data_IF_444703672516
#
_entry.id   IF_444703672516
#
_cell.length_a   1.000
_cell.length_b   1.000
_cell.length_c   1.000
_cell.angle_alpha   90.00
_cell.angle_beta   90.00
_cell.angle_gamma   90.00
#
_symmetry.space_group_name_H-M   'P 1'
#
loop_
_entity.id
_entity.type
_entity.pdbx_description
1 polymer ?
#
# COMPACT_ATOMS: atom_id res chain seq x y z
N UNK A 1 10.35 -1.48 20.07
CA UNK A 1 11.00 -0.54 19.08
C UNK A 1 10.95 0.10 17.80
N UNK A 2 11.45 1.51 16.85
CA UNK A 2 10.41 1.91 16.55
C UNK A 2 10.70 0.56 15.08
N UNK A 3 9.60 0.99 14.19
CA UNK A 3 9.98 0.07 12.66
C UNK A 3 10.14 1.31 11.50
N UNK A 4 10.85 0.75 10.53
CA UNK A 4 11.50 1.00 9.64
C UNK A 4 10.68 1.26 8.50
N UNK A 5 9.82 2.18 8.20
CA UNK A 5 8.93 1.98 7.11
C UNK A 5 10.16 2.20 5.63
N UNK A 6 9.51 0.96 4.72
CA UNK A 6 9.81 1.16 3.06
C UNK A 6 8.23 0.24 2.43
N UNK A 7 8.76 0.98 1.56
CA UNK A 7 7.81 0.48 -0.10
C UNK A 7 8.56 -0.30 -0.61
N UNK A 8 7.49 -1.81 -0.91
CA UNK A 8 7.55 -2.55 -1.31
C UNK A 8 6.57 -2.73 -3.00
N UNK A 9 7.41 -2.89 -3.99
CA UNK A 9 6.68 -3.39 -5.15
C UNK A 9 6.48 -4.78 -4.81
N UNK A 10 4.54 -5.27 -4.93
CA UNK A 10 3.92 -6.48 -4.96
C UNK A 10 3.30 -6.78 -5.88
N UNK A 11 3.56 -5.90 -6.56
CA UNK A 11 2.65 -6.29 -7.98
C UNK A 11 3.34 -7.88 -8.88
N UNK A 12 2.30 -8.89 -9.06
CA UNK A 12 2.46 -10.12 -9.63
C UNK A 12 3.55 -11.10 -8.62
N UNK A 13 3.65 -10.49 -7.13
CA UNK A 13 3.74 -11.45 -6.30
C UNK A 13 3.04 -12.34 -5.14
N UNK A 14 3.96 -13.66 -5.18
CA UNK A 14 2.38 -14.56 -4.72
C UNK A 14 2.37 -14.21 -2.97
N UNK A 15 1.09 -14.22 -2.51
CA UNK A 15 0.53 -13.58 -1.27
C UNK A 15 -0.45 -14.20 -0.65
N UNK A 16 -0.22 -15.35 0.48
CA UNK A 16 -1.21 -15.99 0.99
C UNK A 16 -1.97 -15.51 2.33
N UNK A 17 -2.80 -15.66 2.00
CA UNK A 17 -4.14 -15.20 3.42
C UNK A 17 -4.61 -16.55 3.79
N UNK A 18 -4.39 -16.69 5.02
CA UNK A 18 -5.04 -17.67 5.59
C UNK A 18 -6.06 -17.00 6.81
N UNK A 19 -7.47 -17.73 6.30
CA UNK A 19 -8.73 -17.37 6.75
C UNK A 19 -9.90 -16.85 5.75
N UNK A 20 -11.28 -16.69 6.12
CA UNK A 20 -12.09 -16.77 4.77
C UNK A 20 -13.13 -16.01 5.76
N UNK A 21 -12.95 -14.60 6.90
CA UNK A 21 -13.62 -14.18 7.52
C UNK A 21 -13.33 -12.72 7.11
N UNK A 22 -14.55 -11.81 7.68
CA UNK A 22 -14.40 -10.06 7.66
C UNK A 22 -13.12 -9.69 7.79
N UNK A 23 -12.47 -10.09 8.18
CA UNK A 23 -10.68 -9.78 8.66
C UNK A 23 -9.60 -9.86 7.20
N UNK A 24 -9.89 -11.16 6.96
CA UNK A 24 -9.35 -11.56 6.01
C UNK A 24 -9.95 -10.82 4.59
N UNK A 25 -11.13 -10.48 4.53
CA UNK A 25 -11.38 -9.78 3.48
C UNK A 25 -10.99 -8.57 3.03
N UNK A 26 -11.03 -7.45 4.47
CA UNK A 26 -10.42 -6.36 4.52
C UNK A 26 -9.27 -6.37 4.34
N UNK A 27 -8.41 -7.25 4.66
CA UNK A 27 -7.31 -8.09 4.07
C UNK A 27 -6.70 -7.37 2.25
N UNK A 28 -7.65 -8.27 2.07
CA UNK A 28 -7.43 -9.07 0.40
C UNK A 28 -7.77 -7.71 -0.66
N UNK A 29 -8.89 -6.75 0.08
CA UNK A 29 -9.68 -5.65 -0.41
C UNK A 29 -8.54 -4.57 -0.92
N UNK A 30 -7.23 -4.53 0.54
CA UNK A 30 -6.76 -3.66 0.53
C UNK A 30 -5.31 -4.01 -0.05
N UNK A 31 -4.94 -5.22 -0.84
CA UNK A 31 -3.86 -5.86 -1.60
C UNK A 31 -4.13 -5.94 -3.01
N UNK A 32 -5.31 -6.04 -2.99
CA UNK A 32 -6.10 -5.59 -4.77
C UNK A 32 -5.47 -4.51 -5.21
N UNK A 33 -5.63 -3.32 -4.25
CA UNK A 33 -5.25 -2.14 -4.89
C UNK A 33 -3.81 -1.75 -5.62
N UNK A 34 -2.45 -3.22 -5.04
CA UNK A 34 -1.14 -3.41 -5.78
C UNK A 34 -1.27 -4.60 -6.11
N UNK A 35 -2.49 -5.17 -6.85
CA UNK A 35 -2.04 -6.45 -7.63
C UNK A 35 -0.94 -7.29 -7.49
N UNK A 36 -0.99 -8.14 -6.54
CA UNK A 36 -0.60 -8.92 -5.87
C UNK A 36 -0.90 -10.16 -6.33
N UNK A 37 -0.66 -11.18 -6.51
CA UNK A 37 -0.83 -12.95 -7.23
C UNK A 37 -1.56 -13.27 -5.40
N UNK A 38 -2.79 -13.19 -5.08
CA UNK A 38 -3.44 -13.41 -3.67
C UNK A 38 -4.07 -14.85 -3.98
N UNK A 39 -3.71 -15.66 -3.25
CA UNK A 39 -4.32 -17.25 -2.75
C UNK A 39 -4.42 -17.19 -0.76
N UNK A 40 -5.71 -17.42 -1.54
CA UNK A 40 -6.74 -17.54 0.29
C UNK A 40 -6.68 -19.05 0.13
N UNK A 41 -6.33 -19.41 1.71
CA UNK A 41 -6.93 -20.98 1.87
C UNK A 41 -7.48 -20.47 3.62
N UNK A 42 -8.99 -21.12 3.60
CA UNK A 42 -9.86 -20.74 4.64
C UNK A 42 -11.15 -22.59 4.98
N UNK A 43 -11.11 -22.54 5.99
CA UNK A 43 -11.95 -23.79 6.34
C UNK A 43 -13.36 -23.77 5.91
N UNK A 44 -13.81 -22.02 6.09
CA UNK A 44 -14.72 -21.63 5.51
C UNK A 44 -14.58 -20.13 4.93
N UNK A 45 -14.91 -19.67 3.60
CA UNK A 45 -14.96 -18.26 3.45
C UNK A 45 -16.07 -17.76 3.46
N UNK A 46 -16.55 -16.12 3.49
CA UNK A 46 -17.30 -15.42 3.41
C UNK A 46 -17.91 -15.43 1.67
N UNK A 47 -19.28 -15.18 1.37
CA UNK A 47 -20.02 -14.78 0.36
C UNK A 47 -18.60 -13.96 -0.43
N UNK A 48 -18.51 -12.81 0.17
CA UNK A 48 -17.72 -11.57 -1.12
C UNK A 48 -16.00 -12.32 -1.09
N UNK A 49 -15.90 -12.93 -0.31
CA UNK A 49 -14.39 -13.55 -0.90
C UNK A 49 -14.32 -14.79 -1.95
N UNK A 50 -15.70 -15.47 -1.80
CA UNK A 50 -15.84 -16.42 -2.89
C UNK A 50 -16.66 -15.60 -4.34
N UNK A 51 -17.11 -14.63 -3.96
CA UNK A 51 -17.28 -13.66 -5.17
C UNK A 51 -16.10 -13.01 -6.04
N UNK A 52 -14.86 -12.98 -4.89
CA UNK A 52 -13.98 -11.89 -5.66
C UNK A 52 -13.08 -13.17 -6.50
N UNK A 53 -13.31 -14.94 -5.97
CA UNK A 53 -12.55 -15.82 -6.45
C UNK A 53 -13.23 -16.46 -7.41
N UNK A 54 -14.58 -16.36 -7.64
CA UNK A 54 -15.41 -16.23 -9.20
C UNK A 54 -15.03 -15.10 -10.45
N UNK A 55 -14.96 -14.07 -9.56
CA UNK A 55 -14.57 -12.62 -10.61
C UNK A 55 -12.91 -12.87 -11.25
N UNK A 56 -12.22 -14.37 -10.82
CA UNK A 56 -10.94 -14.36 -10.74
C UNK A 56 -9.37 -13.68 -10.34
N UNK A 57 -10.11 -13.03 -9.41
CA UNK A 57 -9.64 -11.47 -8.86
C UNK A 57 -8.23 -12.27 -7.90
N UNK A 58 -8.87 -13.40 -6.99
CA UNK A 58 -8.09 -14.19 -6.15
C UNK A 58 -7.72 -15.73 -6.37
N UNK A 59 -7.27 -16.56 -5.78
CA UNK A 59 -7.16 -18.42 -6.09
C UNK A 59 -7.77 -18.59 -4.86
N UNK A 60 -9.02 -19.14 -4.51
CA UNK A 60 -9.14 -19.67 -3.25
C UNK A 60 -9.61 -21.24 -3.27
N UNK A 61 -8.66 -21.56 -1.92
CA UNK A 61 -8.84 -23.26 -1.47
C UNK A 61 -9.36 -22.88 -0.29
N UNK A 62 -10.71 -23.84 -0.75
CA UNK A 62 -11.79 -24.01 0.90
C UNK A 62 -11.36 -25.27 1.32
N UNK A 63 -10.43 -25.07 2.09
CA UNK A 63 -10.44 -26.41 3.05
C UNK A 63 -9.10 -25.92 4.37
N UNK A 64 -9.36 -26.66 5.16
CA UNK A 64 -8.10 -26.63 6.06
C UNK A 64 -6.62 -26.49 5.75
N UNK A 65 -5.81 -25.11 6.35
CA UNK A 65 -4.32 -25.00 6.41
C UNK A 65 -3.47 -26.14 6.07
N UNK A 66 -2.80 -26.15 5.68
CA UNK A 66 -1.03 -27.09 5.10
C UNK A 66 -0.37 -26.14 4.81
N UNK A 67 0.85 -26.78 5.78
CA UNK A 67 2.44 -26.31 6.06
C UNK A 67 2.68 -25.88 4.38
N UNK A 68 2.26 -26.40 3.65
CA UNK A 68 2.99 -26.72 2.44
C UNK A 68 2.41 -25.42 1.65
N UNK A 69 1.23 -24.72 2.22
CA UNK A 69 0.54 -23.51 1.54
C UNK A 69 1.71 -22.53 1.40
N UNK A 70 2.17 -22.36 2.75
CA UNK A 70 3.19 -21.38 2.77
C UNK A 70 4.25 -21.09 1.26
N UNK A 71 4.66 -22.38 0.79
CA UNK A 71 5.85 -22.42 -0.30
C UNK A 71 5.45 -21.55 -1.32
N UNK A 72 6.48 -21.06 -1.63
CA UNK A 72 6.07 -19.69 -2.31
C UNK A 72 5.86 -18.74 -2.42
N UNK A 73 5.34 -18.26 -1.06
CA UNK A 73 4.84 -16.64 -0.53
C UNK A 73 5.53 -15.92 -0.32
N UNK A 74 5.76 -14.98 -0.79
CA UNK A 74 6.80 -13.65 -0.79
C UNK A 74 5.86 -13.33 0.48
N UNK A 75 4.53 -12.74 1.03
CA UNK A 75 4.34 -12.54 2.16
C UNK A 75 3.01 -13.48 2.77
N UNK A 76 2.52 -13.86 4.26
CA UNK A 76 1.72 -13.92 4.60
C UNK A 76 1.22 -13.33 5.74
N UNK A 77 -0.38 -13.85 5.28
CA UNK A 77 -1.20 -13.21 5.80
C UNK A 77 -1.69 -13.86 7.10
N UNK A 78 -2.30 -13.83 7.86
CA UNK A 78 -3.29 -15.42 9.09
C UNK A 78 -4.17 -14.66 9.61
N UNK A 79 -5.69 -14.37 9.23
CA UNK A 79 -6.30 -13.27 10.00
C UNK A 79 -8.15 -14.89 10.36
N UNK A 80 -7.13 -16.66 10.77
CA UNK A 80 -8.15 -17.10 11.34
C UNK A 80 -8.61 -16.83 12.33
N UNK A 81 -10.05 -17.17 12.68
CA UNK A 81 -10.42 -17.34 14.20
C UNK A 81 -9.55 -18.23 15.33
N UNK A 82 -8.54 -19.04 14.65
CA UNK A 82 -8.11 -19.48 15.88
C UNK A 82 -6.45 -19.11 15.98
N UNK A 83 -6.35 -18.83 17.28
CA UNK A 83 -4.90 -18.33 17.60
C UNK A 83 -3.89 -19.34 17.67
N UNK A 84 -4.08 -20.51 17.51
CA UNK A 84 -3.26 -21.94 17.63
C UNK A 84 -2.34 -22.15 16.15
N UNK A 85 -3.42 -22.31 15.44
CA UNK A 85 -3.50 -21.99 13.82
C UNK A 85 -2.49 -20.65 13.69
N UNK A 86 -3.08 -19.24 13.76
CA UNK A 86 -2.19 -18.08 13.26
C UNK A 86 -1.03 -18.36 13.90
N UNK A 87 -0.40 -18.38 15.50
CA UNK A 87 0.56 -18.50 15.75
C UNK A 87 1.26 -19.48 15.22
N UNK A 88 1.08 -20.90 14.73
CA UNK A 88 1.50 -21.99 14.18
C UNK A 88 2.32 -21.20 12.83
N UNK A 89 1.26 -20.89 11.97
CA UNK A 89 1.06 -20.69 10.77
C UNK A 89 3.18 -19.31 10.71
N UNK A 90 2.80 -18.31 11.78
CA UNK A 90 3.99 -17.32 11.94
C UNK A 90 4.98 -18.14 12.24
N UNK A 91 5.00 -19.48 12.97
CA UNK A 91 6.32 -19.60 13.55
C UNK A 91 6.99 -20.36 12.46
N UNK A 92 6.47 -20.74 11.26
CA UNK A 92 6.43 -21.44 10.13
C UNK A 92 6.86 -20.70 9.03
N UNK A 93 6.50 -19.84 8.89
CA UNK A 93 6.46 -18.64 8.43
C UNK A 93 8.50 -17.53 9.02
N UNK A 94 8.62 -17.70 10.48
CA UNK A 94 9.95 -17.49 10.90
C UNK A 94 11.33 -18.10 10.26
N UNK A 95 10.47 -19.30 10.66
CA UNK A 95 11.63 -20.67 10.08
C UNK A 95 12.23 -20.62 8.79
N UNK A 96 11.15 -20.32 7.79
CA UNK A 96 10.96 -20.08 6.09
C UNK A 96 12.35 -18.47 5.69
N UNK A 97 12.05 -17.55 6.83
CA UNK A 97 12.14 -16.15 6.49
C UNK A 97 11.11 -15.65 5.58
N UNK A 98 9.90 -16.02 5.75
CA UNK A 98 8.67 -15.50 5.28
C UNK A 98 8.11 -14.84 6.24
N UNK A 99 7.74 -12.96 5.66
CA UNK A 99 7.25 -11.94 6.32
C UNK A 99 5.81 -12.91 6.44
N UNK A 100 5.47 -12.39 7.97
CA UNK A 100 4.40 -12.77 8.33
C UNK A 100 3.62 -11.41 8.92
N UNK A 101 2.01 -11.37 8.49
CA UNK A 101 1.62 -10.33 9.28
C UNK A 101 -0.07 -11.40 9.95
N UNK A 102 0.56 -11.48 11.17
CA UNK A 102 -0.47 -12.27 12.59
C UNK A 102 -2.10 -11.20 12.50
N UNK A 103 -2.92 -11.40 12.63
CA UNK A 103 -3.77 -10.43 12.86
C UNK A 103 -3.92 -10.93 14.55
N UNK A 104 -4.53 -9.71 15.20
CA UNK A 104 -4.41 -9.70 16.68
C UNK A 104 -3.30 -9.57 17.45
N UNK A 105 -2.23 -10.63 16.56
CA UNK A 105 -1.04 -10.95 17.46
C UNK A 105 0.62 -9.74 16.94
N UNK A 106 0.95 -9.45 17.80
CA UNK A 106 1.68 -7.87 17.14
C UNK A 106 3.18 -8.52 17.54
N UNK A 107 3.15 -9.53 18.09
CA UNK A 107 4.39 -10.29 18.66
C UNK A 107 4.81 -11.25 17.70
N UNK A 108 3.91 -11.96 16.87
CA UNK A 108 3.87 -13.23 15.97
C UNK A 108 4.26 -12.49 14.74
N UNK A 109 4.12 -10.43 14.34
CA UNK A 109 4.25 -10.06 13.66
C UNK A 109 5.58 -9.56 12.72
N UNK A 110 5.67 -10.18 11.26
CA UNK A 110 7.27 -9.23 11.05
C UNK A 110 7.00 -8.10 10.34
N UNK A 111 6.16 -7.73 9.87
CA UNK A 111 5.66 -6.47 9.13
C UNK A 111 4.32 -5.93 9.68
N UNK A 112 3.62 -5.11 9.52
CA UNK A 112 2.40 -4.50 9.76
C UNK A 112 1.99 -3.71 8.62
N UNK A 113 0.29 -3.85 8.60
CA UNK A 113 -0.38 -2.98 7.58
C UNK A 113 -0.62 -1.62 8.49
N UNK A 114 -0.50 -0.69 8.02
CA UNK A 114 -0.38 0.82 7.87
C UNK A 114 -2.22 0.91 7.75
N UNK A 115 -2.19 2.55 7.98
CA UNK A 115 -3.53 2.92 7.74
C UNK A 115 -3.08 3.86 6.53
N UNK A 116 -3.51 3.23 4.99
CA UNK A 116 -2.98 4.16 3.82
C UNK A 116 -3.88 5.12 3.20
N UNK A 117 -3.55 5.80 2.68
CA UNK A 117 -3.72 6.92 1.93
C UNK A 117 -3.22 6.73 0.31
N UNK A 118 -4.00 6.60 -0.74
CA UNK A 118 -3.44 5.93 -1.84
C UNK A 118 -4.06 7.50 -2.95
N UNK A 119 -3.44 8.26 -3.69
CA UNK A 119 -3.97 8.85 -4.46
C UNK A 119 -2.85 8.99 -5.97
N UNK A 120 -3.75 8.08 -6.90
CA UNK A 120 -2.84 7.88 -7.78
C UNK A 120 -1.35 6.82 -7.59
N UNK A 121 -0.04 7.61 -7.99
CA UNK A 121 1.39 7.07 -7.79
C UNK A 121 1.77 7.73 -6.48
N UNK A 122 0.89 8.49 -5.40
CA UNK A 122 0.86 8.68 -4.19
C UNK A 122 0.20 7.88 -2.91
N UNK A 123 1.46 6.98 -2.08
CA UNK A 123 1.19 6.83 -1.38
C UNK A 123 1.71 7.04 -0.17
N UNK A 124 0.82 7.02 1.00
CA UNK A 124 1.30 7.43 2.67
C UNK A 124 0.87 6.17 3.21
N UNK A 125 2.24 5.60 4.02
CA UNK A 125 1.91 4.59 5.07
C UNK A 125 1.56 5.22 6.48
N UNK A 126 0.74 5.04 7.74
CA UNK A 126 0.78 5.82 8.59
C UNK A 126 0.85 4.42 9.82
N UNK A 127 1.75 4.85 10.24
CA UNK A 127 1.80 3.56 11.81
C UNK A 127 2.14 4.38 12.99
N UNK A 128 1.05 3.66 13.88
CA UNK A 128 1.46 4.07 15.46
C UNK A 128 2.20 3.01 16.10
N UNK A 129 2.76 2.00 15.47
CA UNK A 129 3.20 1.21 16.01
C UNK A 129 2.89 0.28 16.99
N UNK A 130 1.59 -0.37 16.43
CA UNK A 130 0.27 -0.63 17.16
C UNK A 130 -0.55 -0.12 18.27
N UNK A 131 -0.03 0.66 18.62
CA UNK A 131 -0.40 1.55 20.33
C UNK A 131 -1.40 2.15 19.91
N UNK A 132 -2.28 2.86 18.83
CA UNK A 132 -3.37 3.42 18.52
C UNK A 132 -3.94 3.38 16.89
N UNK A 133 -4.39 2.59 16.60
CA UNK A 133 -5.15 2.11 15.43
C UNK A 133 -6.36 3.38 14.92
N UNK A 134 -6.67 4.07 16.42
CA UNK A 134 -7.55 5.00 16.14
C UNK A 134 -7.00 6.09 15.56
N UNK A 135 -6.01 6.46 16.15
CA UNK A 135 -4.98 7.52 15.62
C UNK A 135 -4.29 7.74 14.32
N UNK A 136 -3.83 6.09 14.31
CA UNK A 136 -3.59 5.76 12.52
C UNK A 136 -5.12 6.42 11.59
N UNK A 137 -6.28 5.70 12.13
CA UNK A 137 -7.50 6.13 11.30
C UNK A 137 -7.90 7.61 11.41
N UNK A 138 -7.60 8.13 12.36
CA UNK A 138 -7.92 9.83 12.41
C UNK A 138 -6.85 10.38 11.28
N UNK A 139 -5.70 10.52 11.63
CA UNK A 139 -4.33 11.22 11.02
C UNK A 139 -5.03 10.62 8.86
N UNK A 140 -5.47 9.22 8.56
CA UNK A 140 -5.70 9.18 6.89
C UNK A 140 -6.56 9.51 6.37
N UNK A 141 -7.78 10.01 7.86
CA UNK A 141 -9.14 10.77 7.31
C UNK A 141 -8.90 12.56 7.01
N UNK A 142 -7.78 12.72 8.06
CA UNK A 142 -7.40 14.17 7.86
C UNK A 142 -6.57 14.44 6.72
N UNK A 143 -5.60 13.35 6.57
CA UNK A 143 -4.83 13.68 5.38
C UNK A 143 -5.92 13.53 3.64
N UNK A 144 -6.53 12.71 3.73
CA UNK A 144 -7.09 12.59 2.63
C UNK A 144 -8.67 13.66 2.44
N UNK A 145 -8.73 14.53 3.82
CA UNK A 145 -10.04 15.26 3.32
C UNK A 145 -8.89 16.67 3.66
N UNK A 146 -7.68 16.71 3.38
CA UNK A 146 -6.91 17.83 3.40
C UNK A 146 -6.26 17.89 1.91
N UNK A 147 -6.41 17.07 1.06
CA UNK A 147 -6.00 16.78 -0.23
C UNK A 147 -7.01 16.60 -1.57
N UNK A 148 -7.96 16.39 -0.57
CA UNK A 148 -9.18 16.22 -1.84
C UNK A 148 -9.06 15.31 -3.56
N UNK A 149 -8.27 14.35 -2.72
CA UNK A 149 -8.24 13.73 -3.87
C UNK A 149 -7.22 14.55 -5.21
N UNK A 150 -6.35 15.34 -4.81
CA UNK A 150 -5.61 16.35 -6.10
C UNK A 150 -3.74 15.85 -6.11
N UNK A 151 -3.36 14.89 -4.79
CA UNK A 151 -2.25 14.47 -4.90
C UNK A 151 -1.43 14.03 -6.34
N UNK A 152 -2.96 12.93 -6.54
CA UNK A 152 -2.32 11.72 -7.19
C UNK A 152 -1.85 12.93 -8.61
N UNK A 153 -3.09 13.96 -9.16
CA UNK A 153 -2.83 15.05 -10.15
C UNK A 153 -1.65 15.41 -10.52
N UNK A 154 -1.02 16.08 -9.13
CA UNK A 154 -0.28 16.75 -8.80
C UNK A 154 0.91 16.08 -9.33
N UNK A 155 0.86 14.88 -8.25
CA UNK A 155 2.42 14.11 -8.90
C UNK A 155 2.30 13.78 -10.58
N UNK A 156 1.43 13.32 -10.78
CA UNK A 156 1.39 13.24 -12.17
C UNK A 156 1.83 14.36 -13.03
N UNK A 157 1.41 15.72 -13.07
CA UNK A 157 1.79 17.19 -13.89
C UNK A 157 3.29 17.19 -13.51
N UNK A 158 4.02 16.82 -12.14
CA UNK A 158 5.53 17.22 -11.50
C UNK A 158 5.94 16.17 -12.09
N UNK A 159 5.65 15.08 -12.39
CA UNK A 159 6.82 14.13 -12.76
C UNK A 159 7.05 14.07 -14.28
N UNK A 160 5.71 15.22 -15.01
CA UNK A 160 6.34 15.24 -16.55
C UNK A 160 7.56 16.98 -16.39
N UNK A 161 6.51 17.63 -15.69
CA UNK A 161 7.68 19.06 -15.50
C UNK A 161 9.41 18.28 -14.74
N UNK A 162 9.59 17.42 -13.56
CA UNK A 162 11.04 16.56 -13.55
C UNK A 162 11.24 16.38 -14.66
N UNK A 163 10.64 15.33 -15.84
CA UNK A 163 11.25 15.08 -16.98
C UNK A 163 11.54 16.61 -17.90
N UNK A 164 10.55 17.40 -18.14
CA UNK A 164 11.83 18.37 -18.62
C UNK A 164 12.73 19.05 -18.13
N UNK A 165 12.78 19.00 -16.85
CA UNK A 165 13.79 20.04 -15.96
C UNK A 165 15.40 19.68 -16.15
N UNK A 166 15.18 18.03 -16.13
CA UNK A 166 16.29 17.14 -16.36
C UNK A 166 17.12 17.12 -17.82
N UNK A 167 16.03 17.82 -18.90
CA UNK A 167 16.43 17.81 -20.12
C UNK A 167 16.71 19.19 -20.78
N UNK A 168 16.52 20.24 -19.72
CA UNK A 168 16.50 21.55 -19.90
C UNK A 168 17.51 22.26 -19.15
N UNK A 169 17.32 22.25 -18.16
CA UNK A 169 17.61 22.47 -17.08
C UNK A 169 19.61 22.22 -16.48
N UNK A 170 20.48 22.59 -16.40
CA UNK A 170 21.68 22.03 -16.88
C UNK A 170 22.14 21.88 -15.30
N UNK A 171 21.90 22.45 -14.30
CA UNK A 171 22.32 22.87 -12.60
C UNK A 171 21.24 22.03 -11.85
N UNK A 172 21.96 21.23 -10.88
CA UNK A 172 21.29 20.70 -9.78
C UNK A 172 20.37 21.48 -9.25
N UNK A 173 20.99 22.65 -8.72
CA UNK A 173 20.50 23.87 -8.10
C UNK A 173 19.20 24.45 -8.37
N UNK A 174 19.72 24.97 -10.32
CA UNK A 174 18.16 25.40 -10.65
C UNK A 174 16.69 24.23 -10.62
N UNK A 175 17.50 23.25 -11.13
CA UNK A 175 16.51 22.22 -11.22
C UNK A 175 15.57 21.88 -9.75
N UNK A 176 16.03 22.01 -8.60
CA UNK A 176 15.04 21.86 -7.24
C UNK A 176 14.68 23.62 -6.77
N UNK A 177 15.14 24.24 -7.50
CA UNK A 177 14.62 25.50 -7.67
C UNK A 177 12.86 25.48 -8.35
N UNK A 178 13.30 25.33 -9.72
CA UNK A 178 12.35 25.07 -10.49
C UNK A 178 11.09 24.07 -10.16
N UNK A 179 11.34 22.89 -9.42
CA UNK A 179 10.58 22.14 -8.85
C UNK A 179 9.70 22.32 -7.83
N UNK A 180 10.19 23.45 -7.13
CA UNK A 180 10.12 23.84 -5.75
C UNK A 180 8.88 24.69 -6.05
N UNK A 181 9.14 25.96 -7.49
CA UNK A 181 8.43 26.87 -7.54
C UNK A 181 7.30 26.18 -8.17
N UNK A 182 7.15 25.26 -9.15
CA UNK A 182 6.22 24.34 -9.54
C UNK A 182 5.47 23.85 -8.70
N UNK A 183 5.69 23.30 -7.76
CA UNK A 183 5.07 22.41 -6.77
C UNK A 183 4.26 23.56 -6.15
N UNK A 184 4.50 24.67 -5.48
CA UNK A 184 4.15 25.83 -4.71
C UNK A 184 2.94 25.94 -5.68
N UNK A 185 2.95 26.51 -6.85
CA UNK A 185 1.80 26.64 -7.82
C UNK A 185 1.32 25.81 -8.18
N UNK A 186 1.19 23.95 -8.06
CA UNK A 186 0.20 23.26 -7.48
C UNK A 186 -0.73 23.32 -6.88
N UNK A 187 0.09 23.60 -5.44
CA UNK A 187 -0.48 23.63 -4.40
C UNK A 187 -1.42 25.44 -4.04
N UNK A 188 -1.07 25.88 -4.70
CA UNK A 188 -1.45 27.47 -4.75
C UNK A 188 -2.89 27.80 -5.24
N UNK A 189 -3.27 26.58 -6.67
CA UNK A 189 -4.03 26.89 -7.84
C UNK A 189 -5.10 26.46 -7.57
N UNK A 190 -6.22 26.78 -7.67
CA UNK A 190 -7.69 26.58 -7.75
C UNK A 190 -7.97 25.36 -8.54
N UNK A 191 -7.16 25.48 -9.48
CA UNK A 191 -7.61 24.89 -11.08
C UNK A 191 -5.86 24.16 -10.90
N UNK A 192 -5.79 22.75 -11.11
CA UNK A 192 -4.52 22.18 -11.48
C UNK A 192 -3.62 23.02 -12.87
N UNK A 193 -2.50 23.31 -12.91
CA UNK A 193 -2.04 23.73 -13.78
C UNK A 193 -1.63 23.33 -14.78
N UNK A 194 -1.97 23.25 -16.33
CA UNK A 194 -1.28 21.56 -17.33
C UNK A 194 0.51 22.09 -16.97
N UNK A 195 0.91 20.76 -17.72
CA UNK A 195 2.26 20.66 -17.87
C UNK A 195 2.73 21.72 -18.40
N UNK A 196 2.44 22.11 -19.94
CA UNK A 196 3.08 23.58 -20.64
C UNK A 196 2.82 24.99 -19.74
N UNK A 197 1.79 24.97 -19.05
CA UNK A 197 1.59 25.69 -17.94
C UNK A 197 2.56 26.18 -17.43
N UNK A 198 3.03 25.45 -16.36
CA UNK A 198 4.15 25.02 -15.24
C UNK A 198 5.17 25.34 -16.09
N UNK A 199 5.87 24.69 -17.44
CA UNK A 199 7.08 24.71 -18.02
C UNK A 199 7.08 26.31 -18.50
N UNK A 200 5.92 26.97 -19.03
CA UNK A 200 6.29 28.33 -19.12
C UNK A 200 6.57 29.27 -17.78
N UNK A 201 5.78 29.28 -16.64
CA UNK A 201 6.09 29.96 -15.83
C UNK A 201 7.37 29.76 -15.01
N UNK A 202 8.06 28.60 -15.25
CA UNK A 202 9.24 28.20 -14.58
C UNK A 202 10.34 28.90 -15.38
N UNK A 203 10.20 28.72 -16.63
CA UNK A 203 11.30 29.44 -17.87
C UNK A 203 11.04 30.80 -17.57
N UNK A 204 9.54 31.59 -17.53
CA UNK A 204 9.99 33.71 -16.92
C UNK A 204 10.27 33.80 -15.91
N UNK A 205 10.64 33.12 -14.69
CA UNK A 205 11.02 33.54 -13.74
C UNK A 205 12.74 32.79 -13.62
N UNK A 206 13.51 32.72 -14.73
CA UNK A 206 14.95 32.49 -14.85
C UNK A 206 15.00 33.90 -15.28
#
# INVERSE_FOLDING_TARGET
MPYFPFFANIENMPCLVVGGGQVALRKIEKLLDFSPIIKVVASKACGEIRELADRGMIILFERAFNDSDIDGSTFVITATGDRGVNKHISQLCRQRHIPCNAVDDPESCTFFFPAIVTEGDVCIGISTGGKSPTLASHLRKTIQSQTEGRLGDICNVMGKVRDYALENISTEQARKKAMAEALKICLESDVLPTEEQLIEMIKERK
#
